data_IF_072345126891
#
_entry.id   IF_072345126891
#
_cell.length_a   1.000
_cell.length_b   1.000
_cell.length_c   1.000
_cell.angle_alpha   90.00
_cell.angle_beta   90.00
_cell.angle_gamma   90.00
#
_symmetry.space_group_name_H-M   'P 1'
#
loop_
_entity.id
_entity.type
_entity.pdbx_description
1 polymer ?
#
# COMPACT_ATOMS: atom_id res chain seq x y z
N UNK A 1 -11.89 39.84 9.71
CA UNK A 1 -10.44 38.29 10.34
C UNK A 1 -11.24 37.93 11.58
N UNK A 2 -12.12 38.03 12.15
CA UNK A 2 -12.60 37.01 13.50
C UNK A 2 -13.48 36.02 12.78
N UNK A 3 -14.18 35.57 11.46
CA UNK A 3 -14.81 34.63 11.15
C UNK A 3 -13.48 33.54 10.44
N UNK A 4 -13.00 34.14 9.91
CA UNK A 4 -11.94 33.26 9.13
C UNK A 4 -10.99 32.54 10.33
N UNK A 5 -10.82 33.13 11.60
CA UNK A 5 -10.29 32.62 12.26
C UNK A 5 -11.09 31.71 13.09
N UNK A 6 -12.14 31.87 13.05
CA UNK A 6 -13.39 31.11 13.86
C UNK A 6 -13.15 29.72 12.98
N UNK A 7 -13.92 30.25 11.79
CA UNK A 7 -13.89 28.69 10.42
C UNK A 7 -12.38 28.14 10.76
N UNK A 8 -11.24 28.54 10.85
CA UNK A 8 -10.00 27.65 11.22
C UNK A 8 -9.95 27.06 11.98
N UNK A 9 -10.07 27.58 13.33
CA UNK A 9 -10.43 27.15 14.64
C UNK A 9 -11.04 25.91 14.23
N UNK A 10 -12.47 25.70 14.38
CA UNK A 10 -13.44 24.64 14.09
C UNK A 10 -12.55 23.49 12.95
N UNK A 11 -12.32 24.13 11.87
CA UNK A 11 -11.25 23.38 10.65
C UNK A 11 -10.16 22.14 12.01
N UNK A 12 -9.23 22.63 12.69
CA UNK A 12 -7.98 22.36 13.01
C UNK A 12 -8.93 21.34 14.45
N UNK A 13 -10.10 21.55 15.19
CA UNK A 13 -10.90 21.03 15.99
C UNK A 13 -11.20 19.88 15.33
N UNK A 14 -11.89 19.66 14.12
CA UNK A 14 -12.34 18.70 13.39
C UNK A 14 -11.63 17.94 12.74
N UNK A 15 -10.25 18.18 12.64
CA UNK A 15 -9.25 17.36 12.11
C UNK A 15 -8.87 16.52 12.91
N UNK A 16 -8.54 17.37 14.44
CA UNK A 16 -8.07 16.69 15.55
C UNK A 16 -9.11 15.34 16.11
N UNK A 17 -10.62 15.92 16.53
CA UNK A 17 -11.58 14.96 16.37
C UNK A 17 -11.54 13.77 15.87
N UNK A 18 -11.69 14.27 14.64
CA UNK A 18 -11.26 13.11 13.24
C UNK A 18 -10.32 12.07 13.11
N UNK A 19 -9.00 12.40 13.58
CA UNK A 19 -7.75 11.77 13.64
C UNK A 19 -7.43 11.39 14.90
N UNK A 20 -8.07 11.79 16.02
CA UNK A 20 -7.41 11.04 16.99
C UNK A 20 -8.51 10.12 18.16
N UNK A 21 -9.48 11.28 18.12
CA UNK A 21 -10.84 10.85 19.29
C UNK A 21 -11.64 9.31 18.56
N UNK A 22 -12.09 10.12 17.19
CA UNK A 22 -13.24 9.01 16.14
C UNK A 22 -12.37 8.14 17.00
N UNK A 23 -13.55 6.45 16.52
CA UNK A 23 -12.70 5.37 16.58
C UNK A 23 -12.43 4.69 15.13
N UNK A 24 -11.96 3.77 15.09
CA UNK A 24 -11.57 3.55 13.85
C UNK A 24 -12.45 2.04 13.61
N UNK A 25 -13.20 2.62 12.42
CA UNK A 25 -14.47 1.20 12.92
C UNK A 25 -14.41 0.72 10.93
N UNK A 26 -13.98 1.87 9.90
CA UNK A 26 -14.23 1.32 8.59
C UNK A 26 -12.89 1.42 8.62
N UNK A 27 -12.64 0.83 6.76
CA UNK A 27 -11.18 1.29 6.06
C UNK A 27 -11.02 1.92 5.98
N UNK A 28 -11.75 3.18 5.11
CA UNK A 28 -11.66 4.27 4.71
C UNK A 28 -10.57 5.05 6.30
N UNK A 29 -11.37 4.57 7.39
CA UNK A 29 -10.30 5.54 9.01
C UNK A 29 -9.47 4.82 9.22
N UNK A 30 -9.01 3.70 8.77
CA UNK A 30 -7.68 3.17 8.58
C UNK A 30 -6.70 3.99 7.78
N UNK A 31 -7.16 3.61 6.26
CA UNK A 31 -6.64 4.46 5.48
C UNK A 31 -5.88 6.16 5.85
N UNK A 32 -7.41 6.50 5.60
CA UNK A 32 -7.28 8.17 6.22
C UNK A 32 -6.23 8.43 7.45
N UNK A 33 -6.54 7.25 8.55
CA UNK A 33 -5.71 8.01 9.51
C UNK A 33 -4.01 7.01 9.74
N UNK A 34 -4.00 6.09 9.03
CA UNK A 34 -2.91 5.48 8.28
C UNK A 34 -1.55 6.58 7.16
N UNK A 35 -2.47 7.47 6.43
CA UNK A 35 -1.95 8.09 5.88
C UNK A 35 -1.79 9.85 7.00
N UNK A 36 -2.26 10.12 8.01
CA UNK A 36 -1.96 11.20 8.66
C UNK A 36 -0.84 10.94 9.61
N UNK A 37 -0.61 9.33 10.17
CA UNK A 37 0.44 8.91 11.07
C UNK A 37 1.48 8.88 9.69
N UNK A 38 1.77 8.61 8.69
CA UNK A 38 3.01 8.60 8.34
C UNK A 38 3.35 10.12 7.69
N UNK A 39 2.37 10.71 7.37
CA UNK A 39 3.05 12.55 7.20
C UNK A 39 3.52 12.94 8.52
N UNK A 40 3.07 12.61 9.57
CA UNK A 40 3.28 13.25 10.89
C UNK A 40 4.54 12.19 11.43
N UNK A 41 5.33 11.15 10.74
CA UNK A 41 6.27 10.47 10.87
C UNK A 41 6.33 9.61 12.14
N UNK A 42 4.73 9.24 12.62
CA UNK A 42 4.50 8.19 13.26
C UNK A 42 4.55 6.47 12.82
N UNK A 43 5.25 6.06 12.59
CA UNK A 43 6.05 4.74 11.72
C UNK A 43 5.20 4.08 12.37
N UNK A 44 5.59 3.54 13.86
CA UNK A 44 5.12 2.77 14.59
C UNK A 44 3.65 2.70 14.86
N UNK A 45 3.06 3.62 14.68
CA UNK A 45 1.41 3.88 14.95
C UNK A 45 1.04 3.34 13.58
N UNK A 46 1.63 3.61 12.78
CA UNK A 46 1.04 3.50 11.46
C UNK A 46 0.78 1.92 10.91
N UNK A 47 2.09 1.06 11.60
CA UNK A 47 2.30 0.30 11.05
C UNK A 47 1.26 -0.97 12.40
N UNK A 48 0.66 -0.46 13.66
CA UNK A 48 0.32 -1.31 14.96
C UNK A 48 -1.17 -1.03 14.26
N UNK A 49 -1.84 -0.05 13.42
CA UNK A 49 -3.31 0.59 13.09
C UNK A 49 -3.25 -0.30 11.52
N UNK A 50 -2.29 -0.71 10.72
CA UNK A 50 -3.17 -1.60 9.54
C UNK A 50 -2.81 -2.95 10.29
N UNK A 51 -1.92 -3.32 10.64
CA UNK A 51 -1.40 -4.74 11.45
C UNK A 51 -3.22 -5.18 12.22
N UNK A 52 -3.31 -4.16 13.36
CA UNK A 52 -4.64 -3.83 14.15
C UNK A 52 -5.82 -4.75 13.34
N UNK A 53 -5.96 -3.74 12.38
CA UNK A 53 -7.02 -3.76 11.19
C UNK A 53 -7.38 -5.09 9.89
N UNK A 54 -5.97 -5.74 9.83
CA UNK A 54 -5.95 -6.55 9.49
C UNK A 54 -6.62 -7.78 9.93
N UNK A 55 -6.18 -8.26 11.63
CA UNK A 55 -6.60 -8.81 12.30
C UNK A 55 -8.35 -8.90 12.88
N UNK A 56 -8.33 -7.45 12.91
CA UNK A 56 -9.59 -7.37 14.36
C UNK A 56 -10.71 -7.15 13.32
N UNK A 57 -10.85 -6.18 12.38
CA UNK A 57 -11.56 -5.48 11.48
C UNK A 57 -12.18 -6.36 10.54
N UNK A 58 -13.34 -6.75 10.77
CA UNK A 58 -14.37 -7.21 9.59
C UNK A 58 -14.08 -6.52 7.86
N UNK A 59 -13.27 -7.02 7.20
CA UNK A 59 -12.81 -6.38 5.65
C UNK A 59 -13.41 -7.22 5.06
N UNK A 60 -14.18 -6.69 3.71
CA UNK A 60 -14.02 -7.57 2.85
C UNK A 60 -12.86 -8.26 2.00
N UNK A 61 -13.03 -8.74 1.19
CA UNK A 61 -11.73 -9.26 0.71
C UNK A 61 -10.87 -8.47 -0.47
N UNK A 62 -11.56 -7.58 -0.78
CA UNK A 62 -10.72 -6.59 -2.06
C UNK A 62 -9.71 -4.91 -0.51
N UNK A 63 -10.86 -5.01 0.77
CA UNK A 63 -10.13 -3.97 1.42
C UNK A 63 -8.83 -5.06 2.01
N UNK A 64 -9.46 -6.43 2.36
CA UNK A 64 -8.29 -7.43 3.13
C UNK A 64 -7.14 -7.25 2.15
N UNK A 65 -7.05 -6.93 1.04
CA UNK A 65 -6.06 -7.09 -0.14
C UNK A 65 -5.47 -5.90 -0.01
N UNK A 66 -6.13 -4.64 -0.65
CA UNK A 66 -5.66 -3.36 -0.68
C UNK A 66 -4.42 -3.36 1.05
N UNK A 67 -4.78 -3.52 1.82
CA UNK A 67 -4.64 -3.50 3.51
C UNK A 67 -3.04 -4.33 3.63
N UNK A 68 -2.94 -5.29 2.46
CA UNK A 68 -2.17 -6.42 2.90
C UNK A 68 -1.15 -5.17 1.24
N UNK A 69 -1.22 -5.39 0.78
CA UNK A 69 -0.21 -4.35 -0.33
C UNK A 69 -0.18 -2.98 0.64
N UNK A 70 -0.75 -2.59 0.76
CA UNK A 70 -0.25 -1.03 1.87
C UNK A 70 0.81 -1.53 3.29
N UNK A 71 0.85 -2.35 3.85
CA UNK A 71 1.78 -3.29 4.74
C UNK A 71 2.40 -3.60 4.10
N UNK A 72 2.53 -4.22 2.97
CA UNK A 72 3.90 -4.62 2.01
C UNK A 72 4.85 -3.18 1.94
N UNK A 73 4.11 -2.61 1.38
CA UNK A 73 4.46 -1.79 1.13
C UNK A 73 5.10 -0.46 2.34
N UNK A 74 4.75 -0.36 3.19
CA UNK A 74 5.40 -0.06 4.79
C UNK A 74 6.14 -1.05 4.95
N UNK A 75 6.27 -2.45 4.68
CA UNK A 75 7.95 -3.14 5.37
C UNK A 75 8.40 -2.52 4.22
N UNK A 76 8.91 -2.75 3.12
CA UNK A 76 9.79 -2.68 1.93
C UNK A 76 10.21 -1.40 2.21
N UNK A 77 9.14 0.25 2.44
CA UNK A 77 10.17 1.83 2.45
C UNK A 77 11.10 1.21 3.75
N UNK A 78 10.76 0.45 4.95
CA UNK A 78 11.85 0.25 5.57
C UNK A 78 12.99 -0.90 5.67
N UNK A 79 13.14 -1.10 4.38
CA UNK A 79 14.05 -2.23 3.60
C UNK A 79 13.41 -3.49 4.89
N UNK A 80 12.64 -3.55 4.69
CA UNK A 80 12.26 -5.66 5.25
C UNK A 80 11.40 -6.01 4.41
N UNK A 81 12.66 -6.68 3.04
CA UNK A 81 12.05 -7.20 1.85
C UNK A 81 11.73 -8.23 1.80
N UNK A 82 11.35 -9.31 3.17
CA UNK A 82 10.85 -10.44 3.38
C UNK A 82 9.91 -10.70 3.79
N UNK A 83 8.91 -9.46 4.62
CA UNK A 83 7.88 -9.37 5.16
C UNK A 83 7.28 -8.60 4.08
N UNK A 84 7.96 -7.99 3.43
CA UNK A 84 7.21 -6.99 2.33
C UNK A 84 6.66 -8.13 1.34
N UNK A 85 7.43 -8.87 0.49
CA UNK A 85 6.87 -10.39 -0.18
C UNK A 85 5.71 -11.01 0.53
N UNK A 86 6.16 -11.59 1.95
CA UNK A 86 5.50 -12.01 2.44
C UNK A 86 3.50 -11.37 2.43
N UNK A 87 3.45 -9.89 2.32
CA UNK A 87 2.49 -9.26 2.32
C UNK A 87 1.60 -9.08 0.71
N UNK A 88 3.20 -8.95 0.09
CA UNK A 88 2.51 -8.85 -1.39
C UNK A 88 1.87 -10.23 -2.21
N UNK A 89 2.85 -11.12 -1.46
CA UNK A 89 2.00 -12.52 -1.86
C UNK A 89 0.89 -12.13 -1.64
N UNK A 90 0.57 -12.25 -0.47
CA UNK A 90 -0.97 -12.57 0.10
C UNK A 90 -1.91 -11.75 -0.59
N UNK A 91 -1.13 -10.38 -1.03
CA UNK A 91 -2.40 -9.09 -1.87
C UNK A 91 -2.77 -9.72 -3.23
N UNK A 92 -1.39 -10.93 -4.10
CA UNK A 92 -2.12 -11.07 -4.94
C UNK A 92 -2.40 -12.68 -5.26
N UNK A 93 -2.48 -13.14 -4.12
CA UNK A 93 -2.92 -14.58 -4.38
C UNK A 93 -4.08 -14.95 -5.15
N UNK A 94 -5.45 -13.63 -5.04
CA UNK A 94 -6.32 -14.32 -5.77
C UNK A 94 -6.88 -12.27 -6.49
N UNK A 95 -5.76 -11.96 -7.21
CA UNK A 95 -6.44 -10.76 -7.38
C UNK A 95 -6.85 -10.85 -9.07
N UNK A 96 -7.86 -9.57 -9.03
CA UNK A 96 -8.60 -9.43 -10.07
C UNK A 96 -7.50 -9.70 -11.40
N UNK A 97 -8.29 -10.29 -12.58
CA UNK A 97 -7.68 -10.46 -14.13
C UNK A 97 -6.94 -8.83 -14.43
N UNK A 98 -7.95 -8.07 -14.45
CA UNK A 98 -7.44 -6.60 -14.75
C UNK A 98 -7.38 -5.67 -13.50
N UNK A 99 -6.21 -4.43 -13.41
CA UNK A 99 -5.75 -3.84 -12.35
C UNK A 99 -5.37 -2.44 -13.58
N UNK A 100 -5.38 -1.50 -13.06
CA UNK A 100 -4.21 -0.27 -13.53
C UNK A 100 -3.22 -0.35 -12.60
N UNK A 101 -1.83 -0.08 -13.21
CA UNK A 101 -0.50 0.33 -13.02
C UNK A 101 -0.90 1.24 -12.12
N UNK A 102 0.01 0.79 -10.99
CA UNK A 102 0.72 1.26 -10.04
C UNK A 102 2.10 1.89 -9.46
N UNK A 103 2.27 3.36 -9.52
CA UNK A 103 4.24 3.00 -9.60
C UNK A 103 4.81 2.07 -8.61
N UNK A 104 3.95 1.85 -7.31
CA UNK A 104 4.44 0.89 -6.57
C UNK A 104 4.63 -0.36 -7.00
N UNK A 105 4.31 -0.85 -7.96
CA UNK A 105 4.91 -2.18 -8.56
C UNK A 105 6.30 -2.42 -8.72
N UNK A 106 6.62 -1.52 -9.48
CA UNK A 106 8.23 -1.36 -9.19
C UNK A 106 8.91 -1.94 -7.83
N UNK A 107 8.39 -1.59 -6.98
CA UNK A 107 8.93 -1.88 -5.47
C UNK A 107 8.66 -3.61 -5.21
N UNK A 108 7.46 -4.11 -5.82
CA UNK A 108 6.99 -5.31 -5.52
C UNK A 108 8.03 -6.25 -6.02
N UNK A 109 8.70 -5.60 -7.44
CA UNK A 109 9.61 -6.77 -8.08
C UNK A 109 11.05 -6.76 -7.22
N UNK A 110 11.43 -5.26 -7.31
CA UNK A 110 12.74 -4.94 -6.18
C UNK A 110 12.94 -5.48 -4.99
N UNK A 111 11.68 -5.79 -4.47
CA UNK A 111 12.06 -6.83 -2.91
C UNK A 111 12.52 -8.24 -3.50
N UNK A 112 12.04 -9.20 -4.48
CA UNK A 112 12.39 -10.29 -4.79
C UNK A 112 13.71 -10.08 -5.29
N UNK A 113 14.05 -8.51 -6.11
CA UNK A 113 15.59 -8.37 -6.36
C UNK A 113 16.35 -8.51 -5.18
N UNK A 114 16.04 -7.82 -4.48
CA UNK A 114 16.99 -7.61 -3.07
C UNK A 114 17.07 -8.83 -2.47
N UNK A 115 15.94 -9.93 -2.27
CA UNK A 115 16.12 -11.37 -1.53
C UNK A 115 16.96 -12.17 -2.14
N UNK A 116 17.80 -12.20 -3.54
CA UNK A 116 18.07 -12.72 -4.36
C UNK A 116 17.71 -13.88 -5.00
N UNK A 117 15.88 -13.77 -4.59
CA UNK A 117 14.84 -14.13 -5.95
C UNK A 117 14.38 -14.17 -6.78
N UNK A 118 15.90 -14.00 -7.77
CA UNK A 118 15.61 -13.92 -9.48
C UNK A 118 14.03 -14.12 -10.28
N UNK A 119 14.14 -15.94 -10.06
CA UNK A 119 13.33 -16.35 -10.78
C UNK A 119 11.86 -16.07 -10.53
N UNK A 120 11.35 -15.65 -8.93
CA UNK A 120 10.33 -14.98 -8.40
C UNK A 120 9.91 -14.05 -8.97
N UNK A 121 10.78 -13.04 -9.05
CA UNK A 121 11.04 -11.33 -9.62
C UNK A 121 10.40 -11.75 -11.25
N UNK A 122 11.13 -12.71 -11.25
CA UNK A 122 10.55 -13.02 -13.27
C UNK A 122 8.91 -13.27 -13.19
N UNK A 123 8.95 -14.15 -12.45
CA UNK A 123 7.83 -14.69 -12.50
C UNK A 123 6.40 -13.34 -12.31
N UNK A 124 6.59 -12.47 -10.98
CA UNK A 124 6.21 -11.43 -10.64
C UNK A 124 6.12 -10.26 -11.78
N UNK A 125 7.57 -9.98 -12.37
CA UNK A 125 7.19 -9.17 -14.08
C UNK A 125 6.55 -9.46 -14.92
N UNK A 126 6.14 -11.49 -14.93
CA UNK A 126 5.44 -11.53 -16.32
C UNK A 126 3.97 -11.28 -16.00
N UNK A 127 3.92 -11.69 -14.31
CA UNK A 127 2.65 -11.72 -14.09
C UNK A 127 1.72 -10.18 -14.37
N UNK A 128 2.33 -9.21 -13.84
CA UNK A 128 2.06 -7.76 -14.14
C UNK A 128 2.04 -7.60 -15.61
N UNK A 129 2.86 -8.22 -16.63
CA UNK A 129 2.75 -7.91 -18.29
C UNK A 129 2.10 -8.51 -18.93
N UNK A 130 0.99 -9.35 -17.86
CA UNK A 130 0.23 -10.08 -18.91
C UNK A 130 -0.78 -8.82 -18.85
N UNK A 131 -1.53 -7.86 -18.21
CA UNK A 131 -1.87 -6.48 -18.13
C UNK A 131 -1.41 -5.56 -19.09
N UNK A 132 -0.73 -5.80 -19.91
CA UNK A 132 0.01 -4.58 -21.03
C UNK A 132 -1.04 -4.28 -21.86
N UNK A 133 -2.06 -5.44 -22.46
CA UNK A 133 -2.81 -4.75 -23.02
C UNK A 133 -4.20 -4.16 -22.27
N UNK A 134 -4.44 -4.16 -20.85
CA UNK A 134 -5.15 -3.17 -20.43
C UNK A 134 -4.87 -1.73 -19.79
N UNK A 135 -3.72 -1.96 -19.37
CA UNK A 135 -3.23 -0.26 -19.51
C UNK A 135 -1.73 -0.44 -19.84
N UNK A 136 -1.27 0.44 -20.91
CA UNK A 136 -0.02 0.68 -21.29
C UNK A 136 0.65 0.84 -20.14
N UNK A 137 1.00 1.61 -19.59
CA UNK A 137 1.71 1.57 -18.01
C UNK A 137 2.42 0.76 -17.69
N UNK A 138 1.80 -0.46 -17.75
CA UNK A 138 3.02 -1.72 -17.59
C UNK A 138 3.63 -1.64 -18.40
N UNK A 139 3.86 -1.06 -19.53
CA UNK A 139 5.37 -1.05 -20.08
C UNK A 139 6.34 -0.22 -19.54
N UNK A 140 6.52 0.58 -18.45
CA UNK A 140 7.10 1.05 -17.89
C UNK A 140 8.23 -0.44 -17.05
N UNK A 141 7.13 -1.43 -16.41
CA UNK A 141 7.95 -2.30 -15.54
C UNK A 141 8.74 -3.08 -16.87
N UNK A 142 8.76 -3.60 -17.85
CA UNK A 142 9.07 -3.94 -19.53
C UNK A 142 10.25 -3.49 -19.57
N UNK A 143 10.17 -2.11 -19.78
CA UNK A 143 11.55 -1.48 -19.66
C UNK A 143 13.01 -1.64 -18.59
N UNK A 144 12.31 -1.34 -17.27
CA UNK A 144 12.98 -0.82 -16.47
C UNK A 144 13.77 -2.25 -15.90
N UNK A 145 13.02 -3.87 -15.86
CA UNK A 145 13.29 -4.93 -15.85
C UNK A 145 13.30 -5.89 -16.80
N UNK A 146 13.85 -5.11 -17.96
CA UNK A 146 14.12 -6.24 -18.93
C UNK A 146 15.39 -7.52 -19.05
N UNK A 147 16.21 -7.00 -18.56
CA UNK A 147 17.26 -7.87 -18.16
C UNK A 147 16.48 -9.30 -16.98
N UNK A 148 15.25 -9.34 -16.53
CA UNK A 148 15.48 -10.59 -15.85
C UNK A 148 14.19 -11.46 -17.33
N UNK A 149 13.84 -10.93 -18.32
CA UNK A 149 13.25 -11.52 -19.49
C UNK A 149 13.99 -11.69 -20.18
N UNK A 150 15.08 -11.64 -20.03
CA UNK A 150 16.54 -12.60 -20.78
C UNK A 150 16.68 -14.34 -20.19
#
# INVERSE_FOLDING_TARGET
MELIFIFGLGWILFLIYSLYIKPVKTYEHVISRGFFNRVIGLKKKEKQLYLNALQNMSLSENERRDLMFIIGNWYAKNNNWSEAIHYYNNAFQNYNENFHYKKEFHRVIDCYIECNEKEQAKEVLKFFLKRKSFDENYRKLEKEYKDLLV
#
